data_IF_788221337000
#
_entry.id   IF_788221337000
#
_cell.length_a   1.000
_cell.length_b   1.000
_cell.length_c   1.000
_cell.angle_alpha   90.00
_cell.angle_beta   90.00
_cell.angle_gamma   90.00
#
_symmetry.space_group_name_H-M   'P 1'
#
loop_
_entity.id
_entity.type
_entity.pdbx_description
1 polymer ?
#
# COMPACT_ATOMS: atom_id res chain seq x y z
N UNK A 1 25.96 9.67 3.20
CA UNK A 1 26.11 10.43 1.90
C UNK A 1 25.46 9.13 0.27
N UNK A 2 25.26 9.41 -0.75
CA UNK A 2 25.06 8.67 -1.45
C UNK A 2 26.50 8.15 -2.53
N UNK A 3 26.85 7.24 -2.72
CA UNK A 3 28.02 7.30 -3.26
C UNK A 3 28.22 7.62 -4.65
N UNK A 4 29.41 8.40 -4.95
CA UNK A 4 29.59 9.00 -6.39
C UNK A 4 29.36 8.13 -7.64
N UNK A 5 28.86 9.04 -8.49
CA UNK A 5 27.57 7.63 -9.74
C UNK A 5 26.72 6.45 -9.53
N UNK A 6 25.98 6.27 -8.07
CA UNK A 6 24.95 6.05 -7.81
C UNK A 6 24.06 6.63 -8.50
N UNK A 7 22.88 5.93 -9.38
CA UNK A 7 21.86 6.44 -9.95
C UNK A 7 20.52 6.61 -8.50
N UNK A 8 19.94 7.83 -8.83
CA UNK A 8 18.95 7.72 -7.89
C UNK A 8 17.37 8.45 -8.26
N UNK A 9 16.30 8.53 -7.96
CA UNK A 9 15.10 8.53 -8.12
C UNK A 9 14.94 10.08 -7.40
N UNK A 10 14.35 11.27 -8.13
CA UNK A 10 14.07 12.83 -7.18
C UNK A 10 12.57 12.98 -7.26
N UNK A 11 11.55 12.89 -6.40
CA UNK A 11 10.63 13.20 -6.11
C UNK A 11 10.25 14.60 -5.98
N UNK A 12 9.97 15.56 -6.39
CA UNK A 12 9.96 16.97 -6.17
C UNK A 12 8.21 17.19 -6.24
N UNK A 13 8.14 17.72 -5.05
CA UNK A 13 7.06 18.97 -4.83
C UNK A 13 6.47 19.72 -5.75
N UNK A 14 5.30 19.75 -6.35
CA UNK A 14 5.18 20.88 -7.49
C UNK A 14 4.70 22.08 -6.64
N UNK A 15 5.45 22.83 -7.68
CA UNK A 15 4.75 24.16 -6.66
C UNK A 15 4.08 25.11 -6.69
N UNK A 16 2.40 24.69 -7.40
CA UNK A 16 1.36 24.83 -6.91
C UNK A 16 1.08 24.50 -5.41
N UNK A 17 1.91 23.41 -5.11
CA UNK A 17 1.33 22.67 -3.57
C UNK A 17 2.63 23.50 -2.54
N UNK A 18 3.48 24.16 -3.08
CA UNK A 18 4.66 25.32 -2.20
C UNK A 18 3.76 26.32 -1.69
N UNK A 19 2.59 26.74 -1.84
CA UNK A 19 1.53 27.84 -1.38
C UNK A 19 0.99 27.57 0.28
N UNK A 20 0.76 26.06 -0.12
CA UNK A 20 -0.24 25.91 1.37
C UNK A 20 0.97 25.00 2.59
N UNK A 21 0.90 25.89 3.23
CA UNK A 21 2.12 25.94 4.70
C UNK A 21 1.70 24.37 5.25
N UNK A 22 0.25 23.72 5.80
CA UNK A 22 0.09 22.57 6.27
C UNK A 22 0.73 21.23 5.36
N UNK A 23 0.54 21.79 4.13
CA UNK A 23 1.34 20.84 3.13
C UNK A 23 2.75 20.39 3.37
N UNK A 24 3.13 21.33 3.05
CA UNK A 24 4.86 21.49 3.13
C UNK A 24 5.56 21.12 4.14
N UNK A 25 4.64 21.49 5.85
CA UNK A 25 5.02 21.04 7.16
C UNK A 25 5.16 19.68 6.87
N UNK A 26 3.82 19.41 6.48
CA UNK A 26 3.47 17.34 6.76
C UNK A 26 4.44 16.69 5.44
N UNK A 27 4.92 17.38 4.26
CA UNK A 27 6.25 16.93 3.59
C UNK A 27 6.94 16.85 4.22
N UNK A 28 7.62 18.01 4.65
CA UNK A 28 8.44 17.71 5.87
C UNK A 28 9.02 16.58 7.03
N UNK A 29 7.94 16.88 7.50
CA UNK A 29 7.72 15.87 9.00
C UNK A 29 7.82 14.46 8.20
N UNK A 30 6.67 14.18 7.21
CA UNK A 30 6.54 12.45 6.50
C UNK A 30 7.70 12.14 6.13
N UNK A 31 8.61 12.85 5.47
CA UNK A 31 9.56 12.82 4.81
C UNK A 31 10.77 11.92 5.70
N UNK A 32 10.88 13.23 6.93
CA UNK A 32 11.81 13.11 7.76
C UNK A 32 11.82 11.67 8.57
N UNK A 33 10.49 11.12 8.66
CA UNK A 33 10.14 9.88 9.26
C UNK A 33 10.56 8.80 8.55
N UNK A 34 10.13 8.90 6.81
CA UNK A 34 10.17 7.82 6.27
C UNK A 34 12.37 7.55 6.16
N UNK A 35 12.82 8.94 5.93
CA UNK A 35 14.19 8.60 6.06
C UNK A 35 14.67 7.80 7.25
N UNK A 36 14.04 7.31 8.15
CA UNK A 36 14.48 7.00 9.59
C UNK A 36 14.59 5.29 8.73
N UNK A 37 13.27 5.12 7.63
CA UNK A 37 13.81 3.50 7.73
C UNK A 37 14.39 3.04 6.79
N UNK A 38 14.95 1.68 7.35
CA UNK A 38 16.15 0.89 6.76
C UNK A 38 15.23 -0.54 6.85
N UNK A 39 14.69 -0.91 5.87
CA UNK A 39 14.19 -2.10 5.89
C UNK A 39 14.28 -2.67 3.87
N UNK A 40 14.58 -4.21 3.90
CA UNK A 40 14.82 -4.72 2.33
C UNK A 40 13.81 -4.64 1.42
N UNK A 41 12.45 -4.79 2.14
CA UNK A 41 11.34 -3.92 1.11
C UNK A 41 10.85 -2.88 1.33
N UNK A 42 11.90 -1.96 1.47
CA UNK A 42 11.26 -0.47 1.33
C UNK A 42 12.46 0.20 0.93
N UNK A 43 11.97 1.11 -0.29
CA UNK A 43 12.72 2.00 -0.89
C UNK A 43 13.47 2.60 0.02
N UNK A 44 14.90 2.96 -0.08
CA UNK A 44 15.77 4.09 1.14
C UNK A 44 15.31 5.08 0.58
N UNK A 45 15.17 5.69 1.52
CA UNK A 45 15.74 7.64 1.13
C UNK A 45 16.69 8.14 1.50
N UNK A 46 17.42 8.73 0.52
CA UNK A 46 19.33 9.23 0.83
C UNK A 46 19.00 10.66 1.20
N UNK A 47 18.17 11.07 0.97
CA UNK A 47 18.09 12.55 1.20
C UNK A 47 16.75 13.34 1.20
N UNK A 48 16.67 14.45 2.00
CA UNK A 48 15.04 14.98 1.62
C UNK A 48 15.60 16.81 2.23
N UNK A 49 14.90 17.76 1.38
CA UNK A 49 15.68 18.81 0.89
C UNK A 49 14.24 19.41 0.89
N UNK A 50 13.75 20.66 2.03
CA UNK A 50 12.85 21.16 2.23
C UNK A 50 13.47 23.05 2.23
N UNK A 51 13.52 23.58 1.10
CA UNK A 51 13.89 25.03 1.09
C UNK A 51 12.29 25.64 0.96
N UNK A 52 12.81 27.33 0.75
CA UNK A 52 11.76 28.25 0.74
C UNK A 52 11.30 27.80 -0.98
N UNK A 53 12.44 27.37 -1.84
CA UNK A 53 11.64 27.45 -3.01
C UNK A 53 11.29 26.03 -3.99
N UNK A 54 12.32 24.95 -3.31
CA UNK A 54 12.24 23.48 -3.94
C UNK A 54 12.21 22.68 -3.10
N UNK A 55 11.26 21.72 -2.99
CA UNK A 55 11.50 20.26 -2.25
C UNK A 55 11.22 19.33 -2.80
N UNK A 56 12.18 18.38 -2.37
CA UNK A 56 12.49 17.10 -3.29
C UNK A 56 12.63 16.06 -2.17
N UNK A 57 12.55 14.75 -2.32
CA UNK A 57 13.10 13.46 -1.50
C UNK A 57 13.72 12.95 -2.61
N UNK A 58 14.80 12.37 -2.46
CA UNK A 58 15.89 11.89 -3.21
C UNK A 58 16.24 10.06 -2.54
N UNK A 59 15.94 9.39 -3.46
CA UNK A 59 15.75 7.56 -3.37
C UNK A 59 16.17 6.89 -3.87
N UNK A 60 16.10 5.51 -3.31
CA UNK A 60 16.62 4.50 -4.04
C UNK A 60 15.88 4.36 -5.56
N UNK A 61 17.05 3.83 -6.77
CA UNK A 61 16.70 4.31 -7.86
C UNK A 61 16.34 2.14 -8.41
N UNK A 62 14.66 2.08 -8.12
CA UNK A 62 14.41 0.61 -8.04
C UNK A 62 14.10 0.21 -9.33
N UNK A 63 15.44 -0.47 -9.82
CA UNK A 63 14.76 -1.07 -11.24
C UNK A 63 14.35 -2.52 -11.29
N UNK A 64 12.96 -2.60 -12.11
CA UNK A 64 11.94 -3.84 -12.35
C UNK A 64 10.53 -3.39 -12.28
N UNK A 65 9.57 -3.94 -12.79
CA UNK A 65 8.10 -3.78 -12.54
C UNK A 65 7.35 -3.44 -11.58
N UNK A 66 6.45 -2.37 -11.66
CA UNK A 66 5.56 -2.65 -10.85
C UNK A 66 4.50 -3.94 -10.40
N UNK A 67 3.72 -4.39 -8.91
CA UNK A 67 3.19 -5.30 -8.92
C UNK A 67 1.70 -5.66 -9.61
N UNK A 68 1.27 -4.09 -10.14
CA UNK A 68 0.46 -3.65 -11.25
C UNK A 68 0.76 -4.64 -12.53
N UNK A 69 1.59 -3.97 -12.49
CA UNK A 69 2.38 -4.47 -14.12
C UNK A 69 1.93 -6.10 -14.28
N UNK A 70 3.01 -6.87 -13.00
CA UNK A 70 2.80 -8.08 -12.97
C UNK A 70 1.45 -9.12 -12.88
N UNK A 71 0.39 -8.29 -12.26
CA UNK A 71 -0.83 -8.91 -12.01
C UNK A 71 -1.23 -9.00 -13.00
N UNK A 72 -1.00 -7.48 -13.90
CA UNK A 72 -1.90 -7.63 -14.99
C UNK A 72 -1.10 -8.61 -16.60
N UNK A 73 -0.13 -8.61 -16.05
CA UNK A 73 0.90 -9.86 -16.86
C UNK A 73 0.53 -10.88 -16.95
N UNK A 74 -0.08 -11.49 -15.61
CA UNK A 74 -0.82 -12.88 -15.08
C UNK A 74 -2.02 -13.39 -15.34
N UNK A 75 -3.02 -11.97 -15.98
CA UNK A 75 -4.26 -11.76 -16.13
C UNK A 75 -5.15 -11.70 -15.01
N UNK A 76 -4.67 -10.54 -14.01
CA UNK A 76 -4.97 -9.90 -13.02
C UNK A 76 -4.81 -11.32 -11.85
N UNK A 77 -4.63 -12.70 -11.79
CA UNK A 77 -4.93 -13.52 -10.76
C UNK A 77 -3.48 -14.06 -10.84
N UNK A 78 -3.23 -14.43 -9.29
CA UNK A 78 -1.44 -15.39 -9.04
C UNK A 78 -2.02 -16.61 -8.66
N UNK A 79 -1.31 -17.33 -8.03
CA UNK A 79 -1.19 -18.69 -6.72
C UNK A 79 -1.42 -18.21 -5.75
N UNK A 80 -2.04 -18.69 -4.82
CA UNK A 80 -2.32 -18.68 -3.46
C UNK A 80 -0.50 -18.82 -2.92
N UNK A 81 0.04 -19.32 -3.37
CA UNK A 81 1.89 -19.62 -3.17
C UNK A 81 2.76 -17.91 -3.63
N UNK A 82 2.42 -17.90 -4.37
CA UNK A 82 3.00 -16.38 -4.62
C UNK A 82 2.44 -14.94 -4.26
N UNK A 83 0.72 -14.98 -4.42
CA UNK A 83 0.13 -14.39 -2.92
C UNK A 83 0.36 -14.04 -1.95
N UNK A 84 0.88 -15.51 -0.91
CA UNK A 84 1.56 -15.47 0.47
C UNK A 84 2.56 -14.88 0.68
N UNK A 85 3.97 -14.88 -0.72
CA UNK A 85 5.27 -14.85 -0.45
C UNK A 85 4.88 -13.43 -0.37
N UNK A 86 4.10 -12.74 -1.61
CA UNK A 86 4.06 -11.08 -1.52
C UNK A 86 3.64 -10.31 -0.74
N UNK A 87 2.28 -10.77 -0.10
CA UNK A 87 2.03 -10.17 1.22
C UNK A 87 2.82 -10.17 2.40
N UNK A 88 3.66 -11.37 2.89
CA UNK A 88 4.47 -11.57 4.11
C UNK A 88 5.47 -10.58 4.11
N UNK A 89 6.31 -10.44 2.62
CA UNK A 89 6.98 -9.01 2.51
C UNK A 89 6.74 -7.46 2.82
N UNK A 90 5.37 -7.41 1.85
CA UNK A 90 4.76 -6.20 2.53
C UNK A 90 4.69 -6.14 4.06
N UNK A 91 4.17 -7.06 4.60
CA UNK A 91 3.56 -7.32 6.02
C UNK A 91 4.76 -7.20 6.96
N UNK A 92 5.96 -7.25 6.23
CA UNK A 92 7.02 -7.13 7.15
C UNK A 92 8.02 -5.87 6.91
N UNK A 93 7.59 -5.23 5.79
CA UNK A 93 7.81 -3.71 5.63
C UNK A 93 7.07 -2.68 6.67
N UNK A 94 5.67 -3.24 6.58
CA UNK A 94 4.92 -2.41 7.21
C UNK A 94 4.85 -2.20 8.58
N UNK A 95 5.35 -3.63 9.35
CA UNK A 95 5.56 -4.38 10.82
C UNK A 95 6.83 -3.22 10.96
N UNK A 96 7.72 -2.80 10.36
CA UNK A 96 9.06 -1.86 10.32
C UNK A 96 8.82 -0.60 10.46
N UNK A 97 7.83 -0.45 9.40
CA UNK A 97 7.47 0.90 9.60
C UNK A 97 6.07 1.42 10.76
N UNK A 98 5.44 0.72 11.08
CA UNK A 98 4.53 1.01 12.25
C UNK A 98 5.07 0.92 13.47
N UNK A 99 5.90 0.16 13.49
CA UNK A 99 7.31 0.28 14.99
C UNK A 99 7.91 1.53 14.62
N UNK A 100 7.97 2.48 13.55
CA UNK A 100 8.65 3.78 13.75
C UNK A 100 7.82 4.74 13.69
N UNK A 101 6.49 4.82 14.27
CA UNK A 101 5.39 5.43 13.72
C UNK A 101 4.92 6.00 12.74
N UNK A 102 5.68 5.45 11.38
CA UNK A 102 5.05 5.73 9.87
C UNK A 102 3.97 4.47 9.76
N UNK A 103 2.89 5.35 8.83
CA UNK A 103 1.70 4.78 8.43
C UNK A 103 1.81 5.01 6.76
N UNK A 104 1.28 3.72 6.26
CA UNK A 104 1.57 4.11 4.57
C UNK A 104 0.38 5.22 3.91
N UNK A 105 -0.70 4.84 4.24
CA UNK A 105 -2.05 5.60 3.87
C UNK A 105 -2.44 5.00 1.84
N UNK A 106 -1.62 4.79 1.39
CA UNK A 106 -1.36 4.47 0.51
C UNK A 106 -0.88 2.89 -0.72
N UNK A 107 -1.20 1.84 0.25
CA UNK A 107 -1.06 0.77 -0.47
C UNK A 107 -1.83 0.62 -1.33
N UNK A 108 -1.35 0.04 -2.66
CA UNK A 108 -1.76 -0.39 -3.85
C UNK A 108 -0.49 -1.44 -4.75
N UNK A 109 -0.72 -2.13 -5.60
CA UNK A 109 -0.23 -2.68 -6.55
C UNK A 109 0.87 -1.61 -7.12
N UNK A 110 0.36 -0.63 -7.50
CA UNK A 110 1.21 0.67 -8.48
C UNK A 110 2.64 0.93 -7.19
N UNK A 111 2.14 0.92 -6.01
CA UNK A 111 3.14 1.52 -5.00
C UNK A 111 4.20 0.54 -4.42
N UNK A 112 4.29 -0.63 -5.10
CA UNK A 112 5.11 -1.64 -5.03
C UNK A 112 5.97 -2.21 -6.43
N UNK A 113 7.38 -2.72 -6.34
CA UNK A 113 8.04 -2.93 -7.63
C UNK A 113 8.10 -4.44 -6.88
N UNK A 114 8.56 -5.17 -8.11
CA UNK A 114 8.86 -6.29 -8.15
C UNK A 114 10.42 -6.27 -8.57
N UNK A 115 11.45 -7.09 -8.13
CA UNK A 115 12.60 -6.87 -8.87
C UNK A 115 12.92 -8.47 -9.43
N UNK A 116 13.88 -8.42 -10.26
CA UNK A 116 13.90 -10.09 -10.95
C UNK A 116 14.08 -11.04 -10.05
N UNK A 117 14.57 -10.68 -9.17
CA UNK A 117 15.07 -11.68 -7.76
C UNK A 117 13.59 -12.05 -6.81
N UNK A 118 12.70 -11.47 -7.20
CA UNK A 118 11.39 -11.52 -6.30
C UNK A 118 11.00 -10.73 -5.48
N UNK A 119 12.32 -10.10 -4.96
CA UNK A 119 12.06 -9.06 -3.90
C UNK A 119 11.05 -8.19 -4.29
N UNK A 120 10.52 -7.50 -3.07
CA UNK A 120 9.49 -6.35 -3.61
C UNK A 120 10.26 -5.20 -2.97
N UNK A 121 9.75 -4.02 -3.52
CA UNK A 121 10.45 -2.80 -2.71
C UNK A 121 8.84 -1.86 -2.85
N UNK A 122 8.51 -1.68 -1.43
CA UNK A 122 7.66 -0.92 -1.19
C UNK A 122 7.79 1.35 -1.35
N UNK A 123 7.00 1.94 -2.52
CA UNK A 123 7.53 3.00 -2.26
C UNK A 123 6.24 4.10 -1.83
N UNK A 124 6.96 5.30 -1.74
CA UNK A 124 5.60 6.42 -1.39
C UNK A 124 5.17 6.00 -0.24
N UNK A 125 5.82 5.48 0.56
CA UNK A 125 5.45 6.15 2.26
C UNK A 125 5.05 7.42 2.82
N UNK A 126 3.65 7.32 3.55
CA UNK A 126 3.51 8.71 4.08
C UNK A 126 3.11 9.57 2.91
N UNK A 127 3.55 9.54 1.86
CA UNK A 127 2.91 10.86 0.85
C UNK A 127 1.91 10.86 0.14
N UNK A 128 0.93 10.07 0.84
CA UNK A 128 -0.75 9.76 0.54
C UNK A 128 -1.64 11.04 0.67
N UNK A 129 -1.58 12.28 1.70
CA UNK A 129 -1.88 13.16 1.63
C UNK A 129 -1.71 14.37 0.55
N UNK A 130 0.03 14.21 0.20
CA UNK A 130 0.49 14.99 -0.98
C UNK A 130 -0.12 14.41 -2.32
N UNK A 131 -0.38 13.19 -2.57
CA UNK A 131 -0.85 12.59 -3.74
C UNK A 131 -1.87 13.30 -3.44
N UNK A 132 -2.99 13.36 -3.30
CA UNK A 132 -4.32 13.31 -2.61
C UNK A 132 -4.51 14.99 -3.36
N UNK A 133 -3.73 15.69 -2.82
CA UNK A 133 -3.46 17.28 -3.59
C UNK A 133 -3.58 17.29 -4.86
N UNK A 134 -2.56 17.23 -4.84
CA UNK A 134 -2.08 16.57 -6.50
C UNK A 134 -2.78 16.08 -7.54
N UNK A 135 -3.42 15.31 -7.57
CA UNK A 135 -4.08 14.29 -8.49
C UNK A 135 -6.00 15.66 -8.11
N UNK A 136 -6.36 16.37 -6.88
CA UNK A 136 -7.08 17.14 -6.90
C UNK A 136 -7.26 18.53 -8.03
N UNK A 137 -5.58 18.97 -8.08
CA UNK A 137 -5.13 19.69 -9.25
C UNK A 137 -4.91 19.32 -10.64
N UNK A 138 -4.37 18.00 -10.70
CA UNK A 138 -4.61 17.08 -11.93
C UNK A 138 -6.00 16.80 -12.58
N UNK A 139 -6.90 17.55 -11.89
CA UNK A 139 -8.47 17.17 -12.45
C UNK A 139 -9.05 15.94 -12.22
N UNK A 140 -8.48 14.89 -11.47
CA UNK A 140 -9.36 13.90 -10.70
C UNK A 140 -8.88 12.67 -11.80
N UNK A 141 -7.49 12.41 -12.37
CA UNK A 141 -7.08 11.23 -12.83
C UNK A 141 -6.09 10.28 -11.91
N UNK A 142 -6.99 11.00 -10.50
CA UNK A 142 -6.55 9.72 -9.64
C UNK A 142 -6.87 8.08 -9.74
N UNK A 143 -7.35 7.50 -10.97
CA UNK A 143 -7.75 6.45 -11.44
C UNK A 143 -7.15 5.18 -10.83
N UNK A 144 -7.81 4.95 -9.62
CA UNK A 144 -7.09 3.36 -9.17
C UNK A 144 -6.77 3.15 -7.14
N UNK A 145 -6.81 4.74 -7.02
CA UNK A 145 -6.28 4.80 -5.40
C UNK A 145 -7.59 4.24 -4.58
N UNK A 146 -8.47 4.86 -5.15
CA UNK A 146 -9.97 4.41 -4.07
C UNK A 146 -10.41 3.00 -3.79
N UNK A 147 -9.68 1.70 -4.80
CA UNK A 147 -10.43 1.00 -4.88
C UNK A 147 -9.89 -0.12 -3.82
N UNK A 148 -8.38 0.32 -3.08
CA UNK A 148 -7.73 0.14 -1.74
C UNK A 148 -7.64 0.55 -0.72
N UNK A 149 -8.54 1.50 -0.73
CA UNK A 149 -8.53 2.49 0.51
C UNK A 149 -9.86 2.19 1.66
N UNK A 150 -9.27 2.41 3.05
CA UNK A 150 -9.95 1.47 4.20
C UNK A 150 -11.28 2.29 3.87
N UNK A 151 -12.49 1.82 4.76
CA UNK A 151 -13.91 2.76 5.40
C UNK A 151 -13.46 4.10 5.91
N UNK A 152 -12.45 4.02 6.63
CA UNK A 152 -12.15 5.20 7.25
C UNK A 152 -11.42 6.56 6.65
N UNK A 153 -10.36 6.20 5.84
CA UNK A 153 -9.93 7.03 5.13
C UNK A 153 -11.39 7.11 3.82
N UNK A 154 -12.14 6.51 3.38
CA UNK A 154 -13.27 6.99 2.55
C UNK A 154 -13.93 8.26 3.31
N UNK A 155 -14.26 7.81 4.48
CA UNK A 155 -14.94 9.15 5.18
C UNK A 155 -14.36 10.34 5.95
N UNK A 156 -12.73 9.92 5.47
CA UNK A 156 -12.17 10.71 6.12
C UNK A 156 -11.43 11.41 7.65
N UNK A 157 -12.18 10.18 7.81
CA UNK A 157 -11.59 9.92 9.50
C UNK A 157 -10.30 9.66 9.88
N UNK A 158 -9.50 9.81 11.02
CA UNK A 158 -8.48 9.62 11.16
C UNK A 158 -7.81 7.75 10.85
N UNK A 159 -6.87 7.68 10.68
CA UNK A 159 -5.93 6.43 10.23
C UNK A 159 -4.73 6.37 10.71
N UNK A 160 -5.01 4.76 11.27
CA UNK A 160 -3.44 4.14 12.13
C UNK A 160 -3.02 3.09 11.32
N UNK A 161 -2.54 2.29 12.07
CA UNK A 161 -1.72 0.88 11.06
C UNK A 161 -2.55 -0.09 10.70
N UNK A 162 -4.25 0.10 11.60
CA UNK A 162 -5.14 -0.55 10.59
C UNK A 162 -5.94 -0.78 9.68
N UNK A 163 -5.59 1.32 9.03
CA UNK A 163 -6.23 1.21 7.27
C UNK A 163 -4.85 0.47 6.86
N UNK A 164 -3.59 0.36 6.98
CA UNK A 164 -3.09 -0.57 5.97
C UNK A 164 -3.19 -1.80 5.86
N UNK A 165 -3.35 -2.16 6.82
CA UNK A 165 -3.95 -3.90 6.94
C UNK A 165 -5.03 -4.03 6.05
N UNK A 166 -6.54 -3.25 5.93
CA UNK A 166 -7.21 -3.26 4.88
C UNK A 166 -6.71 -3.45 3.50
N UNK A 167 -6.33 -2.43 3.49
CA UNK A 167 -5.47 -1.91 2.13
C UNK A 167 -4.94 -3.33 2.04
N UNK A 168 -4.36 -3.83 2.46
CA UNK A 168 -3.47 -5.40 2.58
C UNK A 168 -4.27 -6.11 2.11
N UNK A 169 -5.39 -6.43 2.62
CA UNK A 169 -6.84 -7.57 2.30
C UNK A 169 -7.11 -6.98 1.42
N UNK A 170 -7.47 -6.10 0.29
CA UNK A 170 -7.99 -5.93 -0.31
C UNK A 170 -7.20 -5.97 -1.90
N UNK A 171 -5.94 -6.14 -1.45
CA UNK A 171 -4.67 -6.53 -2.58
C UNK A 171 -5.05 -8.16 -2.47
N UNK A 172 -4.99 -8.23 -1.27
CA UNK A 172 -4.93 -9.97 -1.30
C UNK A 172 -6.06 -10.80 -2.07
N UNK A 173 -7.39 -9.90 -1.03
CA UNK A 173 -8.24 -10.53 -2.22
C UNK A 173 -8.30 -10.39 -3.90
N UNK A 174 -7.81 -9.32 -4.70
CA UNK A 174 -7.44 -8.79 -5.99
C UNK A 174 -6.50 -10.17 -6.53
N UNK A 175 -4.96 -10.18 -5.76
CA UNK A 175 -4.30 -11.52 -6.34
C UNK A 175 -4.94 -12.98 -5.95
N UNK A 176 -5.57 -13.10 -5.57
CA UNK A 176 -6.37 -14.46 -4.89
C UNK A 176 -7.85 -14.54 -6.00
N UNK A 177 -8.31 -13.47 -6.84
CA UNK A 177 -9.45 -13.75 -7.38
C UNK A 177 -9.38 -13.42 -8.46
N UNK A 178 -8.53 -12.55 -8.59
CA UNK A 178 -8.37 -11.58 -10.03
C UNK A 178 -9.26 -10.36 -10.43
N UNK A 179 -10.19 -10.59 -9.37
CA UNK A 179 -11.39 -9.15 -9.17
C UNK A 179 -10.95 -8.39 -8.10
N UNK A 180 -11.15 -7.27 -8.22
CA UNK A 180 -11.13 -6.03 -6.60
C UNK A 180 -12.59 -6.18 -6.20
N UNK A 181 -12.68 -6.21 -4.42
CA UNK A 181 -13.62 -6.39 -3.89
C UNK A 181 -14.73 -5.50 -4.30
N UNK A 182 -14.32 -4.51 -4.48
CA UNK A 182 -15.50 -3.11 -5.18
C UNK A 182 -14.99 -2.53 -6.17
N UNK A 183 -15.62 -2.11 -7.16
CA UNK A 183 -15.64 -1.77 -8.47
C UNK A 183 -17.21 -1.29 -9.15
N UNK A 184 -16.95 0.38 -9.71
CA UNK A 184 -18.12 0.98 -9.76
C UNK A 184 -17.62 1.70 -11.32
N UNK A 185 -18.14 2.62 -11.78
CA UNK A 185 -17.83 3.61 -13.59
C UNK A 185 -17.77 4.78 -12.22
N UNK A 186 -17.95 4.96 -11.57
CA UNK A 186 -17.57 6.09 -10.45
C UNK A 186 -16.87 5.98 -9.29
N UNK A 187 -16.13 6.92 -9.14
CA UNK A 187 -15.11 6.64 -7.40
C UNK A 187 -15.68 7.02 -6.68
N UNK A 188 -16.79 7.71 -6.53
CA UNK A 188 -17.52 7.97 -5.34
C UNK A 188 -18.40 6.84 -4.74
N UNK A 189 -18.80 6.27 -5.76
CA UNK A 189 -19.45 4.73 -5.32
C UNK A 189 -18.65 3.64 -5.46
N UNK A 190 -17.50 3.34 -5.49
CA UNK A 190 -16.44 2.87 -5.29
C UNK A 190 -15.97 2.97 -3.44
N UNK A 191 -16.12 4.16 -3.15
CA UNK A 191 -15.82 4.43 -2.26
C UNK A 191 -16.74 4.47 -0.80
N UNK A 192 -18.13 4.47 -1.61
CA UNK A 192 -19.61 4.46 -0.67
C UNK A 192 -19.62 2.89 -0.43
N UNK A 193 -19.05 1.99 -1.16
CA UNK A 193 -19.09 0.47 -0.96
C UNK A 193 -18.05 0.30 -0.43
N UNK A 194 -16.60 0.63 -0.53
CA UNK A 194 -15.55 0.52 0.53
C UNK A 194 -16.42 1.21 2.09
N UNK A 195 -16.89 1.97 2.54
CA UNK A 195 -18.01 2.13 3.67
C UNK A 195 -18.80 1.01 4.23
N UNK A 196 -19.83 1.05 3.25
CA UNK A 196 -21.04 -0.08 3.73
C UNK A 196 -21.33 -1.55 2.81
N UNK A 197 -20.59 -1.97 2.30
CA UNK A 197 -20.70 -2.66 1.16
C UNK A 197 -19.79 -4.19 1.57
N UNK A 198 -20.64 -5.18 1.89
CA UNK A 198 -19.79 -7.05 1.90
C UNK A 198 -19.27 -6.99 0.52
N UNK A 199 -18.22 -7.26 0.60
CA UNK A 199 -17.69 -7.90 -0.99
C UNK A 199 -17.95 -9.77 -0.59
N UNK A 200 -18.18 -9.49 -2.51
CA UNK A 200 -18.55 -11.51 -2.65
C UNK A 200 -17.53 -12.11 -1.69
N UNK A 201 -17.64 -13.35 -1.41
CA UNK A 201 -17.28 -14.39 -0.84
C UNK A 201 -15.88 -14.18 -1.38
N UNK A 202 -14.94 -14.91 -1.17
CA UNK A 202 -13.26 -15.54 -1.98
C UNK A 202 -14.06 -17.36 -2.31
N UNK A 203 -14.46 -17.61 -1.52
CA UNK A 203 -15.31 -19.03 -1.85
C UNK A 203 -15.98 -19.23 -2.22
N UNK A 204 -17.15 -18.07 -3.55
CA UNK A 204 -18.11 -18.00 -4.18
C UNK A 204 -17.27 -17.63 -6.03
N UNK A 205 -16.17 -16.81 -5.76
CA UNK A 205 -15.43 -16.32 -6.97
C UNK A 205 -14.18 -16.91 -7.29
N UNK A 206 -13.79 -17.58 -6.34
CA UNK A 206 -12.10 -18.63 -6.30
C UNK A 206 -11.83 -19.47 -5.52
N UNK A 207 -12.69 -20.77 -5.04
CA UNK A 207 -13.28 -21.98 -4.52
C UNK A 207 -11.92 -22.57 -4.40
N UNK A 208 -11.18 -22.32 -5.44
CA UNK A 208 -9.69 -23.31 -5.19
C UNK A 208 -8.60 -22.32 -3.65
N UNK A 209 -8.73 -21.46 -3.59
CA UNK A 209 -8.37 -20.37 -2.22
C UNK A 209 -8.48 -21.30 -1.27
N UNK A 210 -7.57 -21.76 -0.17
CA UNK A 210 -7.89 -22.25 0.89
C UNK A 210 -8.59 -21.54 2.08
N UNK A 211 -9.61 -22.30 2.47
CA UNK A 211 -10.28 -21.80 3.80
C UNK A 211 -9.55 -20.74 4.92
N UNK A 212 -8.14 -20.99 4.94
CA UNK A 212 -7.10 -20.06 5.71
C UNK A 212 -7.01 -18.64 5.07
N UNK A 213 -6.72 -19.19 3.91
CA UNK A 213 -6.54 -17.70 3.19
C UNK A 213 -7.36 -16.99 2.95
N UNK A 214 -8.71 -17.74 2.78
CA UNK A 214 -10.03 -16.74 2.79
C UNK A 214 -10.36 -16.13 4.11
N UNK A 215 -10.40 -16.67 4.94
CA UNK A 215 -10.59 -16.25 6.72
C UNK A 215 -9.56 -15.10 6.99
N UNK A 216 -7.92 -15.03 6.38
CA UNK A 216 -7.28 -13.95 6.91
C UNK A 216 -7.32 -12.62 5.84
N UNK A 217 -7.77 -13.12 4.53
CA UNK A 217 -8.11 -11.67 3.78
C UNK A 217 -9.64 -11.30 4.28
N UNK A 218 -10.18 -12.38 4.23
CA UNK A 218 -11.89 -11.41 5.19
C UNK A 218 -11.82 -10.43 6.44
N UNK A 219 -10.77 -11.43 7.63
CA UNK A 219 -10.46 -10.47 8.92
C UNK A 219 -9.87 -9.32 8.50
N UNK A 220 -8.75 -8.94 7.48
CA UNK A 220 -7.93 -7.68 7.63
C UNK A 220 -9.10 -6.80 6.37
N UNK A 221 -10.03 -7.19 5.77
CA UNK A 221 -11.10 -6.11 4.99
C UNK A 221 -12.05 -6.05 6.22
N UNK A 222 -12.37 -6.36 7.33
CA UNK A 222 -13.37 -6.16 7.93
C UNK A 222 -13.49 -4.72 8.27
N UNK A 223 -14.53 -4.21 8.28
CA UNK A 223 -15.27 -2.57 8.04
C UNK A 223 -14.57 -1.95 9.30
N UNK A 224 -14.64 -2.69 10.34
CA UNK A 224 -14.36 -1.88 11.44
C UNK A 224 -12.97 -2.02 11.73
N UNK A 225 -12.33 -0.93 12.03
CA UNK A 225 -10.59 -1.37 12.26
C UNK A 225 -10.20 -2.72 14.08
N UNK A 226 -11.07 -2.01 14.57
CA UNK A 226 -11.13 -3.44 15.82
C UNK A 226 -11.47 -4.62 15.41
N UNK A 227 -11.89 -5.12 14.48
CA UNK A 227 -12.10 -6.13 14.05
C UNK A 227 -11.03 -6.77 12.98
N UNK A 228 -10.42 -6.41 12.52
CA UNK A 228 -8.92 -6.68 11.76
C UNK A 228 -8.16 -7.50 12.54
N UNK A 229 -6.57 -7.37 12.16
CA UNK A 229 -5.69 -7.46 13.04
C UNK A 229 -5.15 -6.35 13.63
N UNK A 230 -4.45 -6.73 14.91
CA UNK A 230 -4.42 -4.96 15.15
C UNK A 230 -2.82 -4.29 14.80
N UNK A 231 -1.92 -5.49 14.05
CA UNK A 231 -1.18 -5.08 13.85
C UNK A 231 -0.68 -5.66 12.54
N UNK A 232 0.70 -5.24 11.95
CA UNK A 232 0.90 -6.19 10.91
C UNK A 232 1.66 -7.39 11.24
N UNK A 233 2.15 -7.17 12.22
CA UNK A 233 2.76 -8.77 12.74
C UNK A 233 1.50 -9.61 13.36
N UNK A 234 0.63 -9.50 13.66
CA UNK A 234 -0.62 -10.19 14.15
C UNK A 234 -1.04 -10.85 12.64
N UNK A 235 -1.04 -9.73 11.49
CA UNK A 235 -1.33 -10.51 10.01
C UNK A 235 -0.35 -11.79 9.44
N UNK A 236 0.80 -11.03 9.67
CA UNK A 236 2.26 -11.75 9.28
C UNK A 236 2.40 -13.31 10.10
N UNK A 237 1.90 -13.85 11.40
CA UNK A 237 2.08 -14.32 11.76
C UNK A 237 1.06 -15.74 11.90
N UNK A 238 -0.13 -15.22 11.35
CA UNK A 238 -1.49 -15.96 11.28
C UNK A 238 -1.07 -16.54 8.95
N UNK A 239 -0.40 -15.46 8.40
CA UNK A 239 0.05 -16.03 7.07
C UNK A 239 1.26 -17.19 7.53
N UNK A 240 2.27 -17.17 8.34
CA UNK A 240 3.05 -18.45 8.38
C UNK A 240 2.48 -19.13 9.36
N UNK A 241 1.28 -19.55 10.08
CA UNK A 241 0.96 -20.16 10.54
C UNK A 241 0.19 -21.38 9.38
N UNK A 242 -0.58 -20.53 8.86
CA UNK A 242 -0.71 -21.07 7.69
C UNK A 242 0.41 -21.84 6.61
N UNK A 243 1.12 -21.35 6.45
CA UNK A 243 2.34 -21.89 5.67
C UNK A 243 2.52 -23.52 6.47
N UNK A 244 3.07 -23.23 7.74
CA UNK A 244 3.41 -24.30 8.43
C UNK A 244 2.36 -25.29 8.31
N UNK A 245 1.09 -25.35 8.53
CA UNK A 245 0.18 -25.99 8.49
C UNK A 245 -1.16 -25.54 7.27
N UNK A 246 -0.74 -25.70 6.11
CA UNK A 246 -1.59 -25.61 5.37
C UNK A 246 -3.16 -26.62 5.49
N UNK A 247 -3.14 -27.14 6.47
CA UNK A 247 -4.51 -28.29 6.23
C UNK A 247 -5.56 -27.90 7.17
N UNK A 248 -5.07 -26.82 7.51
CA UNK A 248 -6.29 -26.19 9.37
C UNK A 248 -6.84 -25.40 8.40
#
# INVERSE_FOLDING_TARGET
PVPEGTVVAVKVLRQELMHDADLVRRFKNESKAISLLNHPNIVKVYDVSVSENLQYIVMECVEGMTLREYLNERGGKITSRETVHFIAQILRALDHAHRNGVVHRDIKPQNIMLLDNGQLRMMDFGIARISRAENQLSGGKAMGSVHYISPEQAKGDETDCTSDIYSVGVMMYEMLSGHLPFDADDMVEVAIKQISDQPKSLHEIAPEVPNALVEITEKAMAKLPQNRYASAREMLDALDAYVHNPSV
#
